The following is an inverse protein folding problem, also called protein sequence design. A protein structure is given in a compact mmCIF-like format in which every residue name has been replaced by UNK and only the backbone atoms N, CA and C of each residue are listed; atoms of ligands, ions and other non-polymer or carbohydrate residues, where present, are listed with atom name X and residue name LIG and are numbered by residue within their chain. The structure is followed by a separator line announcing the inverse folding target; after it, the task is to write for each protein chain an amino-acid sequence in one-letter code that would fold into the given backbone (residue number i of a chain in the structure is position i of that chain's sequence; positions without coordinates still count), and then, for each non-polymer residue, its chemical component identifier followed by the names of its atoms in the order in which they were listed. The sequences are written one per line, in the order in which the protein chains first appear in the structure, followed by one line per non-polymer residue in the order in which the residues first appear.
data_IF_206725728184
#
_entry.id   IF_206725728184
#
_cell.length_a   1.000
_cell.length_b   1.000
_cell.length_c   1.000
_cell.angle_alpha   90.00
_cell.angle_beta   90.00
_cell.angle_gamma   90.00
#
_symmetry.space_group_name_H-M   'P 1'
#
loop_
_entity.id
_entity.type
_entity.pdbx_description
1 polymer ?
#
# COMPACT_ATOMS: atom_id res chain seq x y z
N UNK A 1 -1.06 10.77 -3.77
CA UNK A 1 -0.27 11.49 -2.79
C UNK A 1 0.97 10.19 -1.84
N UNK A 2 0.49 9.04 -1.93
CA UNK A 2 1.76 8.09 -1.61
C UNK A 2 2.88 7.20 -1.99
N UNK A 3 2.48 7.91 -3.87
CA UNK A 3 4.03 7.66 -4.46
C UNK A 3 4.77 8.82 -4.16
N UNK A 4 4.69 10.13 -4.27
CA UNK A 4 6.03 11.31 -4.23
C UNK A 4 6.13 11.03 -2.83
N UNK A 5 5.82 10.47 -1.76
CA UNK A 5 6.60 10.74 -0.56
C UNK A 5 6.90 9.54 -0.23
N UNK A 6 6.55 8.21 -0.72
CA UNK A 6 7.32 7.11 -0.14
C UNK A 6 7.95 5.98 -1.26
N UNK A 7 7.95 6.56 -2.43
CA UNK A 7 8.55 6.07 -3.74
C UNK A 7 10.28 5.63 -3.43
N UNK A 8 10.77 6.17 -2.95
CA UNK A 8 12.52 5.69 -2.39
C UNK A 8 12.47 4.77 -1.35
N UNK A 9 11.30 3.95 -0.70
CA UNK A 9 11.08 3.22 0.23
C UNK A 9 9.79 1.82 -0.37
N UNK A 10 9.57 1.73 -1.40
CA UNK A 10 8.62 1.39 -2.13
C UNK A 10 9.15 0.13 -2.77
N UNK A 11 8.89 -1.04 -3.37
CA UNK A 11 9.61 -1.69 -4.22
C UNK A 11 9.33 -1.43 -5.68
N UNK A 12 10.45 -1.89 -6.07
CA UNK A 12 10.51 -1.31 -7.33
C UNK A 12 9.38 -1.68 -8.46
N UNK A 13 8.64 -0.80 -9.64
CA UNK A 13 7.72 -0.46 -10.50
C UNK A 13 7.83 -2.27 -10.96
N UNK A 14 6.49 -2.64 -11.12
CA UNK A 14 6.75 -4.06 -12.31
C UNK A 14 6.16 -3.61 -13.57
N UNK A 15 6.70 -3.55 -14.50
CA UNK A 15 5.97 -3.41 -15.71
C UNK A 15 5.01 -5.08 -15.99
N UNK A 16 3.95 -4.84 -16.52
CA UNK A 16 3.64 -6.11 -17.19
C UNK A 16 3.27 -6.11 -18.87
N UNK A 17 3.64 -7.27 -19.57
CA UNK A 17 3.60 -7.50 -20.92
C UNK A 17 2.71 -6.64 -21.69
N UNK A 18 1.64 -6.03 -21.14
CA UNK A 18 0.56 -5.17 -21.98
C UNK A 18 1.14 -3.62 -21.48
N UNK A 19 1.77 -3.08 -20.86
CA UNK A 19 1.78 -2.23 -20.33
C UNK A 19 2.52 -0.91 -20.91
N UNK A 20 2.20 0.23 -21.68
CA UNK A 20 2.84 0.69 -22.62
C UNK A 20 3.73 1.81 -22.27
N UNK A 21 3.09 2.40 -20.53
CA UNK A 21 3.66 3.77 -19.93
C UNK A 21 3.72 3.04 -18.17
N UNK A 22 4.54 4.87 -17.87
CA UNK A 22 4.75 4.67 -16.51
C UNK A 22 3.51 4.68 -15.58
N UNK A 23 2.28 5.06 -15.90
CA UNK A 23 1.02 5.58 -15.28
C UNK A 23 0.41 4.42 -14.92
N UNK A 24 0.65 2.75 -15.67
CA UNK A 24 -0.18 1.84 -15.88
C UNK A 24 0.22 0.87 -14.83
N UNK A 25 1.94 1.44 -14.77
CA UNK A 25 2.63 0.04 -14.10
C UNK A 25 2.77 0.04 -12.53
N UNK A 26 2.38 -1.18 -12.29
CA UNK A 26 2.17 -1.52 -11.00
C UNK A 26 3.09 -1.73 -9.77
N UNK A 27 2.95 -1.54 -8.71
CA UNK A 27 3.79 -1.80 -7.48
C UNK A 27 3.32 -2.01 -6.11
N UNK A 28 3.66 -2.79 -5.37
CA UNK A 28 4.38 -3.37 -4.28
C UNK A 28 3.57 -2.30 -3.17
N UNK A 29 2.06 -2.57 -2.25
CA UNK A 29 1.86 -1.82 -1.79
C UNK A 29 2.27 -1.76 -0.03
N UNK A 30 3.29 -0.53 0.29
CA UNK A 30 3.60 0.03 1.54
C UNK A 30 2.47 0.26 2.83
N UNK A 31 1.27 0.39 2.50
CA UNK A 31 0.25 0.71 2.92
C UNK A 31 -1.08 0.37 2.76
N UNK A 32 -1.70 0.12 3.49
CA UNK A 32 -3.46 -0.17 2.99
C UNK A 32 -4.16 1.36 3.10
N UNK A 33 -4.01 2.68 3.48
CA UNK A 33 -4.55 3.21 3.82
C UNK A 33 -4.62 3.74 2.28
N UNK A 34 -4.27 3.55 1.38
CA UNK A 34 -5.07 4.12 -0.47
C UNK A 34 -6.30 3.20 -0.99
N UNK A 35 -6.06 1.71 -0.70
CA UNK A 35 -7.19 1.14 -0.84
C UNK A 35 -8.31 0.99 0.03
N UNK A 36 -8.12 1.91 1.11
CA UNK A 36 -9.23 2.24 2.53
C UNK A 36 -10.07 3.05 1.81
N UNK A 37 -9.42 3.89 1.46
CA UNK A 37 -9.74 5.26 0.95
C UNK A 37 -10.51 4.89 -0.51
N UNK A 38 -10.09 4.21 -1.51
CA UNK A 38 -10.89 4.11 -2.78
C UNK A 38 -12.02 2.80 -2.37
N UNK A 39 -12.48 2.36 -1.24
CA UNK A 39 -13.00 1.43 -0.68
C UNK A 39 -14.16 2.09 -0.27
N UNK A 40 -13.96 3.36 0.76
CA UNK A 40 -15.11 4.48 1.21
C UNK A 40 -15.23 4.99 0.23
N UNK A 41 -14.79 5.19 -0.91
CA UNK A 41 -15.40 6.47 -2.09
C UNK A 41 -15.96 5.47 -3.18
N UNK A 42 -15.94 4.25 -2.95
CA UNK A 42 -16.67 3.41 -3.30
C UNK A 42 -18.37 3.51 -3.75
N UNK A 43 -18.36 3.66 -2.58
CA UNK A 43 -19.90 4.09 -2.39
C UNK A 43 -20.75 5.09 -1.25
N UNK A 44 -21.67 5.94 -1.46
CA UNK A 44 -22.44 7.13 -1.14
C UNK A 44 -22.17 6.28 0.70
N UNK A 45 -21.93 7.65 1.76
CA UNK A 45 -21.82 6.93 3.17
C UNK A 45 -22.68 7.94 3.49
N UNK A 46 -23.98 8.09 4.61
CA UNK A 46 -24.65 8.86 5.26
C UNK A 46 -24.01 9.02 6.50
N UNK A 47 -24.86 10.08 7.08
CA UNK A 47 -24.03 10.49 8.58
C UNK A 47 -24.01 9.22 9.63
N UNK A 48 -25.13 8.62 9.29
CA UNK A 48 -25.82 8.10 10.36
C UNK A 48 -25.25 6.72 10.35
N UNK A 49 -24.61 5.98 9.43
CA UNK A 49 -23.27 4.97 9.49
C UNK A 49 -22.15 5.03 10.12
N UNK A 50 -21.88 6.50 10.21
CA UNK A 50 -20.58 6.78 10.84
C UNK A 50 -20.34 6.06 12.50
N UNK A 51 -19.45 5.51 13.21
CA UNK A 51 -18.33 5.50 12.35
C UNK A 51 -18.34 4.36 11.49
N UNK A 52 -17.63 4.04 10.30
CA UNK A 52 -17.13 3.56 9.19
C UNK A 52 -15.60 3.04 9.71
N UNK A 53 -15.48 1.43 9.73
CA UNK A 53 -14.67 0.87 10.20
C UNK A 53 -13.98 -0.02 9.47
N UNK A 54 -12.95 0.05 8.70
CA UNK A 54 -12.07 -1.62 8.12
C UNK A 54 -10.73 -1.32 8.63
N UNK A 55 -10.69 -2.94 8.50
CA UNK A 55 -9.75 -3.62 8.80
C UNK A 55 -9.49 -4.44 7.56
N UNK A 56 -7.71 -5.07 7.56
CA UNK A 56 -7.53 -5.67 6.65
C UNK A 56 -6.33 -6.52 6.99
N UNK A 57 -6.04 -7.88 6.74
CA UNK A 57 -4.68 -8.59 7.01
C UNK A 57 -3.71 -8.90 6.43
N UNK A 58 -3.88 -7.29 5.13
CA UNK A 58 -3.08 -8.11 3.62
C UNK A 58 -1.74 -7.82 3.88
N UNK A 59 -0.83 -8.11 3.43
CA UNK A 59 0.51 -8.42 3.60
C UNK A 59 1.12 -7.10 2.61
N UNK A 60 1.94 -6.46 3.44
CA UNK A 60 2.55 -5.11 2.81
C UNK A 60 4.01 -5.32 2.46
N UNK A 61 4.72 -4.35 2.29
CA UNK A 61 5.88 -4.62 1.27
C UNK A 61 6.37 -3.13 1.26
N UNK A 62 7.66 -3.16 2.25
CA UNK A 62 8.99 -1.99 2.52
C UNK A 62 9.96 -2.31 2.24
N UNK A 63 10.35 -1.45 0.87
CA UNK A 63 11.92 -1.52 0.65
C UNK A 63 13.17 -0.78 1.88
N UNK A 64 13.08 -1.32 3.22
CA UNK A 64 13.88 -0.91 3.82
C UNK A 64 14.89 -1.65 3.90
N UNK A 65 16.15 -0.40 4.38
CA UNK A 65 17.68 -0.58 3.95
C UNK A 65 18.41 -2.12 4.38
N UNK A 66 19.04 -2.51 3.85
CA UNK A 66 19.65 -3.91 4.29
C UNK A 66 20.44 -3.87 5.47
N UNK A 67 21.02 -2.66 5.64
CA UNK A 67 21.63 -2.92 6.81
C UNK A 67 20.76 -1.94 8.04
N UNK A 68 19.37 -2.21 8.21
CA UNK A 68 18.56 -1.74 8.91
C UNK A 68 17.69 -2.72 9.50
N UNK A 69 17.12 -3.81 8.67
CA UNK A 69 16.80 -5.12 9.37
C UNK A 69 17.16 -6.25 10.18
N UNK A 70 16.68 -6.33 11.03
CA UNK A 70 16.80 -6.86 12.37
C UNK A 70 15.64 -7.52 13.04
N UNK A 71 15.77 -8.70 13.29
CA UNK A 71 14.74 -9.69 13.51
C UNK A 71 13.78 -10.11 12.67
N UNK A 72 12.73 -9.83 13.83
CA UNK A 72 11.47 -9.81 13.14
C UNK A 72 10.74 -8.26 13.62
N UNK A 73 11.21 -7.47 14.10
CA UNK A 73 10.59 -6.35 14.26
C UNK A 73 10.96 -5.37 13.17
N UNK A 74 12.22 -5.57 12.24
CA UNK A 74 11.75 -4.26 10.95
C UNK A 74 12.18 -5.64 9.96
N UNK A 75 11.07 -5.96 8.91
CA UNK A 75 11.32 -6.70 7.93
C UNK A 75 10.90 -6.23 6.35
N UNK A 76 10.98 -6.90 5.25
CA UNK A 76 10.74 -6.04 4.16
C UNK A 76 8.72 -6.72 3.64
N UNK A 77 8.45 -7.60 4.35
CA UNK A 77 7.86 -8.27 4.24
C UNK A 77 6.95 -8.61 5.56
N UNK A 78 5.32 -7.97 5.65
CA UNK A 78 4.51 -7.81 6.72
C UNK A 78 3.28 -7.44 6.57
N UNK A 79 2.53 -8.28 7.87
CA UNK A 79 0.76 -8.22 7.59
C UNK A 79 1.14 -7.52 9.12
N UNK A 80 -0.04 -6.10 8.50
CA UNK A 80 -0.65 -4.99 10.35
C UNK A 80 -1.90 -5.84 10.09
N UNK A 81 -2.38 -5.68 11.02
CA UNK A 81 -3.98 -5.70 11.83
C UNK A 81 -4.14 -4.39 11.65
#
# INVERSE_FOLDING_TARGET
KHWFTYRENMFPVMQGEQETSEDDAYVLKPMNCPHHITLYKSQMHSYRELPVRYAEFATLYRYEKAGTLTGLARVRSLTQD
#
